data_IF_795093366939
#
_entry.id   IF_795093366939
#
_cell.length_a   1.000
_cell.length_b   1.000
_cell.length_c   1.000
_cell.angle_alpha   90.00
_cell.angle_beta   90.00
_cell.angle_gamma   90.00
#
_symmetry.space_group_name_H-M   'P 1'
#
loop_
_entity.id
_entity.type
_entity.pdbx_description
1 polymer ?
#
# COMPACT_ATOMS: atom_id res chain seq x y z
N UNK A 1 -18.97 38.65 1.02
CA UNK A 1 -18.86 36.97 0.74
C UNK A 1 -17.15 36.96 0.75
N UNK A 2 -16.49 36.41 1.98
CA UNK A 2 -15.03 36.54 2.04
C UNK A 2 -15.14 34.58 1.88
N UNK A 3 -14.03 34.40 1.05
CA UNK A 3 -13.99 33.30 0.81
C UNK A 3 -12.70 32.24 0.91
N UNK A 4 -12.93 32.74 2.52
CA UNK A 4 -11.92 32.25 3.37
C UNK A 4 -11.49 30.41 2.73
N UNK A 5 -10.76 29.64 2.16
CA UNK A 5 -10.67 28.34 1.75
C UNK A 5 -10.24 28.00 3.22
N UNK A 6 -10.88 26.97 3.76
CA UNK A 6 -10.92 26.71 5.60
C UNK A 6 -9.28 25.62 5.45
N UNK A 7 -8.63 25.62 4.46
CA UNK A 7 -7.36 23.86 4.75
C UNK A 7 -6.66 24.41 4.50
N UNK A 8 -6.06 25.68 5.12
CA UNK A 8 -5.16 25.87 5.56
C UNK A 8 -5.03 27.09 6.77
N UNK A 9 -5.29 26.97 8.06
CA UNK A 9 -5.09 27.46 8.86
C UNK A 9 -3.30 27.36 9.29
N UNK A 10 -2.97 28.50 9.24
CA UNK A 10 -1.35 28.45 10.14
C UNK A 10 -0.52 27.54 10.66
N UNK A 11 -0.28 26.46 10.02
CA UNK A 11 0.74 25.59 9.65
C UNK A 11 0.66 24.85 11.30
N UNK A 12 -0.29 24.70 11.99
CA UNK A 12 -0.61 24.23 13.22
C UNK A 12 -1.63 22.78 13.03
N UNK A 13 -1.01 21.52 12.66
CA UNK A 13 -1.43 20.34 12.67
C UNK A 13 -3.29 20.15 13.70
N UNK A 14 -3.97 20.16 13.17
CA UNK A 14 -5.49 19.79 13.74
C UNK A 14 -5.28 18.63 15.09
N UNK A 15 -5.11 17.96 14.73
CA UNK A 15 -4.38 16.91 15.91
C UNK A 15 -3.19 17.32 16.87
N UNK A 16 -2.44 18.52 16.53
CA UNK A 16 -1.91 19.22 17.80
C UNK A 16 -2.65 19.96 18.33
N UNK A 17 -3.59 20.87 18.03
CA UNK A 17 -4.25 21.85 17.78
C UNK A 17 -5.22 21.25 19.19
N UNK A 18 -4.82 21.82 20.83
CA UNK A 18 -5.72 20.99 21.60
C UNK A 18 -6.14 19.69 21.74
N UNK A 19 -5.39 18.79 21.55
CA UNK A 19 -5.42 17.36 21.99
C UNK A 19 -4.25 17.30 23.21
N UNK A 20 -2.92 17.89 22.18
CA UNK A 20 -1.74 18.18 23.52
C UNK A 20 -2.41 19.13 24.47
N UNK A 21 -2.95 19.86 24.55
CA UNK A 21 -3.47 21.13 26.21
C UNK A 21 -4.64 20.38 26.56
N UNK A 22 -5.16 19.26 25.70
CA UNK A 22 -6.74 18.98 26.49
C UNK A 22 -6.06 17.95 27.24
N UNK A 23 -5.34 17.28 26.76
CA UNK A 23 -4.58 15.95 27.53
C UNK A 23 -4.12 15.96 28.81
N UNK A 24 -3.79 17.19 29.23
CA UNK A 24 -3.14 17.21 30.36
C UNK A 24 -4.31 18.08 31.21
N UNK A 25 -5.17 19.04 30.93
CA UNK A 25 -6.40 19.30 31.07
C UNK A 25 -7.58 18.23 32.00
N UNK A 26 -7.57 16.94 31.04
CA UNK A 26 -8.25 15.72 31.63
C UNK A 26 -7.56 15.24 32.25
N UNK A 27 -6.47 14.97 32.57
CA UNK A 27 -6.09 14.18 33.44
C UNK A 27 -5.60 12.52 33.70
N UNK A 28 -5.22 12.74 31.70
CA UNK A 28 -5.00 11.87 31.12
C UNK A 28 -3.40 11.37 31.83
N UNK A 29 -3.87 9.92 32.36
CA UNK A 29 -1.93 9.22 32.16
C UNK A 29 -1.24 8.85 31.04
N UNK A 30 -0.18 9.92 31.28
CA UNK A 30 1.34 8.81 30.08
C UNK A 30 1.21 10.69 29.26
N UNK A 31 1.98 10.58 28.24
CA UNK A 31 1.90 11.94 27.06
C UNK A 31 1.03 11.30 25.76
N UNK A 32 0.43 12.81 25.12
CA UNK A 32 -0.50 12.51 24.12
C UNK A 32 -0.09 11.69 22.77
N UNK A 33 1.37 11.37 22.62
CA UNK A 33 2.28 11.10 21.17
C UNK A 33 1.53 9.85 20.80
N UNK A 34 1.42 9.22 21.77
CA UNK A 34 1.01 7.31 21.18
C UNK A 34 -0.46 7.59 20.67
N UNK A 35 -1.14 8.45 20.63
CA UNK A 35 -2.75 8.64 20.32
C UNK A 35 -2.34 10.01 19.13
N UNK A 36 -1.84 10.70 19.36
CA UNK A 36 -1.79 11.30 18.23
C UNK A 36 -1.17 10.99 17.15
N UNK A 37 0.11 9.82 17.01
CA UNK A 37 0.88 9.14 16.10
C UNK A 37 -0.28 8.56 15.33
N UNK A 38 -1.17 7.46 16.23
CA UNK A 38 -1.88 6.65 15.67
C UNK A 38 -3.64 7.46 14.84
N UNK A 39 -3.48 8.54 15.74
CA UNK A 39 -4.67 8.98 14.50
C UNK A 39 -3.77 9.93 12.99
N UNK A 40 -2.79 10.70 13.34
CA UNK A 40 -2.01 11.04 12.01
C UNK A 40 -1.91 9.95 11.51
N UNK A 41 -1.72 8.84 10.79
CA UNK A 41 -1.47 7.86 10.11
C UNK A 41 -2.59 7.07 9.73
N UNK A 42 -3.61 7.14 10.73
CA UNK A 42 -4.83 6.57 10.73
C UNK A 42 -5.65 7.65 9.32
N UNK A 43 -5.50 8.68 9.71
CA UNK A 43 -6.39 9.98 8.95
C UNK A 43 -5.25 10.36 7.43
N UNK A 44 -4.42 10.09 7.57
CA UNK A 44 -3.10 9.96 6.01
C UNK A 44 -3.88 9.08 5.41
N UNK A 45 -3.77 7.67 5.79
CA UNK A 45 -4.44 6.31 5.38
C UNK A 45 -5.30 6.54 4.66
N UNK A 46 -6.32 7.25 5.38
CA UNK A 46 -7.64 7.05 4.42
C UNK A 46 -7.62 8.09 3.42
N UNK A 47 -7.16 9.15 3.47
CA UNK A 47 -7.00 10.02 2.62
C UNK A 47 -6.29 9.38 1.53
N UNK A 48 -4.90 8.67 1.71
CA UNK A 48 -4.03 8.18 0.41
C UNK A 48 -5.01 7.12 -0.05
N UNK A 49 -5.96 6.13 0.85
CA UNK A 49 -6.64 5.38 0.38
C UNK A 49 -7.77 5.96 -0.71
N UNK A 50 -8.27 6.77 -0.11
CA UNK A 50 -9.21 7.42 -1.08
C UNK A 50 -9.37 8.38 -2.74
N UNK A 51 -7.82 8.98 -2.27
CA UNK A 51 -7.72 8.89 -3.53
C UNK A 51 -6.64 8.00 -5.10
N UNK A 52 -6.21 6.92 -4.10
CA UNK A 52 -5.63 5.67 -4.60
C UNK A 52 -7.09 5.31 -5.36
N UNK A 53 -8.05 5.40 -4.87
CA UNK A 53 -9.51 4.42 -5.41
C UNK A 53 -10.05 5.10 -6.41
N UNK A 54 -9.96 6.32 -6.49
CA UNK A 54 -10.26 7.74 -7.36
C UNK A 54 -9.29 6.96 -8.93
N UNK A 55 -7.77 7.36 -8.47
CA UNK A 55 -7.32 7.26 -9.82
C UNK A 55 -7.54 5.42 -10.22
N UNK A 56 -7.55 4.83 -9.49
CA UNK A 56 -7.46 3.37 -9.68
C UNK A 56 -9.23 3.15 -10.87
N UNK A 57 -10.23 3.84 -10.46
CA UNK A 57 -11.60 3.40 -10.65
C UNK A 57 -11.59 3.94 -12.20
N UNK A 58 -10.75 4.89 -12.53
CA UNK A 58 -10.37 5.84 -13.83
C UNK A 58 -9.90 4.32 -15.00
N UNK A 59 -9.20 3.30 -14.16
CA UNK A 59 -8.42 2.64 -15.12
C UNK A 59 -9.37 0.85 -14.99
N UNK A 60 -10.51 1.32 -14.41
CA UNK A 60 -11.45 -0.23 -14.33
C UNK A 60 -10.32 -1.18 -13.11
N UNK A 61 -9.65 -0.57 -12.35
CA UNK A 61 -9.09 -1.30 -11.63
C UNK A 61 -9.14 -1.43 -10.15
N UNK A 62 -8.83 -2.23 -9.26
CA UNK A 62 -9.04 -2.36 -8.28
C UNK A 62 -7.76 -2.06 -7.22
N UNK A 63 -8.31 -1.50 -6.13
CA UNK A 63 -6.24 -1.53 -5.53
C UNK A 63 -5.68 -2.70 -5.39
N UNK A 64 -6.49 -3.99 -4.96
CA UNK A 64 -6.22 -5.36 -5.03
C UNK A 64 -5.70 -5.95 -6.39
N UNK A 65 -6.60 -5.26 -7.50
CA UNK A 65 -6.04 -5.76 -8.69
C UNK A 65 -4.34 -4.68 -9.15
N UNK A 66 -4.59 -3.37 -8.73
CA UNK A 66 -3.13 -2.94 -8.71
C UNK A 66 -2.16 -3.43 -7.58
N UNK A 67 -2.26 -3.57 -6.79
CA UNK A 67 -1.08 -4.10 -5.77
C UNK A 67 -0.52 -5.47 -6.67
N UNK A 68 -1.94 -6.71 -6.70
CA UNK A 68 -1.06 -7.70 -7.42
C UNK A 68 -0.26 -7.70 -9.19
N UNK A 69 -0.69 -6.58 -9.72
CA UNK A 69 -0.27 -6.56 -10.98
C UNK A 69 1.17 -5.66 -10.47
N UNK A 70 1.31 -5.04 -9.60
CA UNK A 70 2.80 -3.95 -9.40
C UNK A 70 3.52 -5.20 -8.81
N UNK A 71 2.99 -6.05 -7.88
CA UNK A 71 3.94 -7.29 -7.38
C UNK A 71 4.68 -7.96 -8.46
N UNK A 72 3.46 -8.53 -9.33
CA UNK A 72 4.13 -9.24 -10.10
C UNK A 72 5.01 -8.27 -11.60
N UNK A 73 4.86 -7.37 -11.49
CA UNK A 73 5.92 -6.56 -12.40
C UNK A 73 7.20 -6.39 -11.68
N UNK A 74 7.26 -6.27 -10.41
CA UNK A 74 8.62 -6.29 -9.78
C UNK A 74 9.29 -7.60 -9.41
N UNK A 75 8.55 -8.83 -9.63
CA UNK A 75 9.53 -10.15 -9.72
C UNK A 75 10.15 -10.07 -10.75
N UNK A 76 11.14 -10.80 -10.95
CA UNK A 76 12.70 -10.97 -11.66
C UNK A 76 11.81 -11.74 -13.13
N UNK A 77 10.85 -12.21 -12.84
CA UNK A 77 10.51 -13.30 -13.99
C UNK A 77 8.88 -12.98 -14.71
N UNK A 78 8.32 -12.03 -13.79
CA UNK A 78 6.65 -11.08 -13.66
C UNK A 78 5.70 -12.46 -13.17
N UNK A 79 6.09 -13.30 -12.41
CA UNK A 79 5.30 -14.27 -12.21
C UNK A 79 5.68 -14.75 -10.45
N UNK A 80 4.71 -14.99 -9.98
CA UNK A 80 4.82 -15.82 -8.76
C UNK A 80 3.61 -16.83 -8.38
N UNK A 81 3.38 -17.79 -7.40
CA UNK A 81 2.50 -18.57 -7.17
C UNK A 81 1.69 -17.74 -6.03
N UNK A 82 0.35 -17.85 -6.54
CA UNK A 82 -0.81 -17.45 -5.99
C UNK A 82 -0.85 -17.53 -4.20
N UNK A 83 0.03 -18.22 -3.77
CA UNK A 83 0.27 -18.74 -2.51
C UNK A 83 1.04 -17.51 -1.73
N UNK A 84 2.04 -17.32 -2.44
CA UNK A 84 3.09 -16.46 -2.53
C UNK A 84 2.74 -14.93 -2.61
N UNK A 85 1.66 -14.76 -3.64
CA UNK A 85 1.39 -13.29 -3.72
C UNK A 85 0.19 -12.89 -1.92
N UNK A 86 -0.44 -13.67 -1.72
CA UNK A 86 -1.37 -13.62 -0.73
C UNK A 86 -0.32 -13.60 0.36
N UNK A 87 0.75 -14.36 0.89
CA UNK A 87 1.55 -13.93 2.06
C UNK A 87 2.22 -12.25 1.66
N UNK A 88 2.79 -12.27 0.43
CA UNK A 88 3.34 -10.37 0.09
C UNK A 88 2.28 -9.49 0.51
N UNK A 89 1.22 -9.82 0.40
CA UNK A 89 0.12 -8.88 -0.26
C UNK A 89 -0.47 -8.76 1.15
N UNK A 90 -0.32 -9.74 2.46
CA UNK A 90 -0.92 -9.91 3.46
C UNK A 90 -2.42 -10.32 3.51
N UNK A 91 -3.11 -11.03 2.17
CA UNK A 91 -4.34 -10.72 1.81
C UNK A 91 -4.97 -12.65 1.64
N UNK A 92 -5.97 -12.82 2.09
CA UNK A 92 -7.04 -14.22 2.08
C UNK A 92 -6.90 -14.61 0.97
N UNK A 93 -6.04 -16.00 0.83
CA UNK A 93 -6.03 -16.86 -0.53
C UNK A 93 -7.34 -16.39 -1.27
N UNK A 94 -8.55 -16.59 -0.84
CA UNK A 94 -9.66 -16.38 -1.42
C UNK A 94 -9.60 -14.65 -2.15
N UNK A 95 -9.28 -14.03 -1.54
CA UNK A 95 -9.30 -12.48 -1.93
C UNK A 95 -8.14 -12.54 -3.38
N UNK A 96 -7.31 -13.53 -3.38
CA UNK A 96 -6.31 -13.15 -4.01
C UNK A 96 -6.93 -14.51 -5.30
N UNK A 97 -7.49 -15.34 -4.84
CA UNK A 97 -7.78 -16.17 -6.47
C UNK A 97 -8.87 -15.15 -6.90
N UNK A 98 -9.78 -14.45 -6.32
CA UNK A 98 -10.91 -13.58 -7.03
C UNK A 98 -10.16 -12.70 -7.33
N UNK A 99 -9.00 -11.93 -7.09
CA UNK A 99 -8.60 -10.69 -7.92
C UNK A 99 -7.97 -11.43 -9.29
N UNK A 100 -7.15 -12.22 -8.96
CA UNK A 100 -6.63 -12.94 -10.16
C UNK A 100 -7.58 -13.43 -11.26
N UNK A 101 -9.29 -13.89 -10.76
CA UNK A 101 -10.03 -14.63 -12.27
C UNK A 101 -10.15 -13.11 -12.81
N UNK A 102 -10.60 -11.63 -11.81
CA UNK A 102 -10.73 -10.64 -12.55
C UNK A 102 -10.05 -10.01 -13.64
N UNK A 103 -8.13 -10.09 -12.92
CA UNK A 103 -7.37 -9.68 -13.83
C UNK A 103 -7.09 -10.27 -15.31
N UNK A 104 -7.36 -11.91 -15.04
CA UNK A 104 -7.25 -12.91 -16.07
C UNK A 104 -8.84 -12.77 -17.44
N UNK A 105 -9.48 -12.50 -16.70
CA UNK A 105 -10.83 -12.11 -17.70
C UNK A 105 -10.63 -11.05 -18.27
N UNK A 106 -9.63 -10.15 -18.18
CA UNK A 106 -9.65 -8.99 -18.51
C UNK A 106 -8.03 -8.88 -19.38
N UNK A 107 -7.70 -9.94 -19.67
CA UNK A 107 -6.36 -10.31 -20.06
C UNK A 107 -4.61 -9.29 -19.38
N UNK A 108 -4.73 -8.89 -18.32
CA UNK A 108 -4.31 -8.34 -17.62
C UNK A 108 -2.86 -9.42 -17.12
N UNK A 109 -3.49 -11.20 -16.87
CA UNK A 109 -2.50 -11.73 -16.36
C UNK A 109 -2.89 -13.12 -17.24
N UNK A 110 -1.92 -13.98 -16.84
CA UNK A 110 -2.63 -15.66 -17.10
C UNK A 110 -1.79 -16.28 -16.03
N UNK A 111 -2.79 -17.84 -15.85
CA UNK A 111 -2.52 -18.96 -15.32
C UNK A 111 -1.61 -19.44 -15.66
N UNK A 112 -0.44 -20.47 -15.56
CA UNK A 112 0.17 -21.72 -16.21
C UNK A 112 -0.03 -23.14 -14.66
N UNK A 113 0.66 -23.83 -15.15
CA UNK A 113 0.44 -24.96 -14.12
C UNK A 113 2.49 -24.55 -13.95
N UNK A 114 2.67 -24.80 -12.24
CA UNK A 114 3.81 -24.37 -11.87
C UNK A 114 4.71 -26.02 -13.05
N UNK A 115 5.68 -25.88 -13.61
CA UNK A 115 6.55 -26.83 -14.20
C UNK A 115 7.11 -28.15 -13.41
N UNK A 116 7.20 -28.40 -12.25
CA UNK A 116 7.66 -29.02 -11.13
C UNK A 116 6.73 -29.19 -9.93
N UNK A 117 5.67 -28.18 -9.98
CA UNK A 117 4.62 -29.00 -9.07
C UNK A 117 3.23 -28.70 -9.38
N UNK A 118 2.55 -30.03 -9.81
CA UNK A 118 1.70 -29.94 -10.25
C UNK A 118 0.12 -29.37 -9.53
N UNK A 119 0.30 -29.45 -8.04
CA UNK A 119 -0.35 -28.42 -6.84
C UNK A 119 -0.35 -27.28 -7.59
N UNK A 120 0.87 -26.66 -7.40
CA UNK A 120 0.82 -25.45 -7.80
C UNK A 120 0.52 -24.19 -9.08
N UNK A 121 0.00 -23.32 -8.65
CA UNK A 121 -0.45 -22.51 -10.06
C UNK A 121 0.59 -21.00 -9.76
N UNK A 122 0.64 -20.81 -11.23
CA UNK A 122 1.61 -19.65 -11.11
C UNK A 122 0.83 -18.77 -12.16
N UNK A 123 1.11 -17.60 -11.95
CA UNK A 123 0.17 -15.98 -12.11
C UNK A 123 1.41 -15.62 -12.57
N UNK A 124 1.34 -15.07 -14.25
CA UNK A 124 2.55 -14.56 -14.97
C UNK A 124 1.48 -12.87 -15.41
N UNK A 125 2.41 -12.03 -15.11
CA UNK A 125 1.80 -10.59 -15.49
C UNK A 125 1.95 -10.76 -17.21
N UNK A 126 1.00 -9.93 -17.93
CA UNK A 126 0.83 -10.28 -19.30
C UNK A 126 1.69 -8.62 -19.85
N UNK A 127 1.64 -8.58 -20.99
CA UNK A 127 2.41 -7.19 -21.94
C UNK A 127 1.66 -5.99 -21.68
N UNK A 128 0.31 -6.20 -21.24
CA UNK A 128 -0.60 -5.55 -21.56
C UNK A 128 -1.10 -5.04 -19.79
N UNK A 129 -0.81 -6.42 -19.09
CA UNK A 129 -0.93 -5.83 -17.62
C UNK A 129 0.40 -5.31 -17.09
N UNK A 130 1.31 -5.24 -17.53
CA UNK A 130 2.89 -4.21 -17.23
C UNK A 130 2.35 -2.75 -17.78
N UNK A 131 1.52 -2.75 -19.09
CA UNK A 131 1.15 -1.73 -19.39
C UNK A 131 0.29 -0.97 -18.68
N UNK A 132 -0.71 -1.86 -18.11
CA UNK A 132 -1.61 -1.24 -16.89
C UNK A 132 -0.98 -0.41 -15.99
N UNK A 133 -0.31 -1.56 -15.22
CA UNK A 133 0.68 -1.46 -14.04
C UNK A 133 1.47 0.56 -14.44
N UNK A 134 2.17 0.52 -15.91
CA UNK A 134 2.80 1.84 -15.76
C UNK A 134 1.94 2.99 -16.12
N UNK A 135 0.13 2.69 -16.62
CA UNK A 135 -0.42 3.59 -16.58
C UNK A 135 -1.10 4.39 -15.02
N UNK A 136 -1.02 3.24 -14.20
CA UNK A 136 -1.06 3.24 -13.00
C UNK A 136 -0.43 4.68 -11.98
N UNK A 137 1.04 3.39 -12.24
CA UNK A 137 2.20 4.70 -11.84
C UNK A 137 2.28 6.07 -12.58
N UNK A 138 2.01 6.74 -13.39
CA UNK A 138 1.89 7.73 -14.23
C UNK A 138 0.46 8.76 -14.06
N UNK A 139 -0.56 8.23 -13.84
CA UNK A 139 -1.61 8.41 -12.60
C UNK A 139 -1.18 8.85 -11.66
N UNK A 140 -0.98 7.76 -10.81
CA UNK A 140 -0.34 8.60 -9.50
C UNK A 140 0.62 10.02 -9.12
N UNK A 141 1.32 9.81 -10.73
CA UNK A 141 2.43 11.24 -10.39
C UNK A 141 1.65 12.11 -11.15
N UNK A 142 0.29 12.03 -11.56
CA UNK A 142 -0.19 13.63 -12.51
C UNK A 142 -0.06 14.71 -11.48
N UNK A 143 0.50 16.03 -11.71
CA UNK A 143 0.08 17.01 -11.53
C UNK A 143 -1.38 17.57 -10.61
N UNK A 144 -2.34 17.07 -12.05
CA UNK A 144 -3.90 17.23 -11.45
C UNK A 144 -4.52 16.22 -11.21
N UNK A 145 -3.64 15.10 -10.72
CA UNK A 145 -4.17 13.87 -10.03
C UNK A 145 -4.79 13.62 -8.45
N UNK A 146 -5.27 13.16 -8.11
CA UNK A 146 -6.17 13.21 -6.32
C UNK A 146 -4.60 13.05 -5.19
N UNK A 147 -3.24 12.35 -6.02
CA UNK A 147 -2.63 12.34 -5.28
C UNK A 147 -1.27 14.02 -5.20
N UNK A 148 -1.71 14.79 -6.00
CA UNK A 148 -0.91 15.94 -6.26
C UNK A 148 -1.71 16.43 -4.74
N UNK A 149 -2.24 16.54 -4.38
CA UNK A 149 -2.72 17.27 -2.90
C UNK A 149 -1.97 16.54 -2.21
N UNK A 150 -0.70 16.16 -2.18
CA UNK A 150 0.32 15.51 -1.48
C UNK A 150 1.56 16.20 -1.91
N UNK A 151 1.39 16.77 -2.42
CA UNK A 151 2.32 17.67 -2.89
C UNK A 151 3.81 17.43 -3.19
N UNK A 152 4.07 15.95 -3.68
CA UNK A 152 5.18 15.91 -3.97
C UNK A 152 5.66 15.14 -2.20
N UNK A 153 4.59 15.02 -1.36
CA UNK A 153 5.48 14.54 -0.10
C UNK A 153 5.44 12.71 0.25
N UNK A 154 5.50 12.29 -0.61
CA UNK A 154 6.07 10.86 -0.72
C UNK A 154 6.60 9.90 -0.03
N UNK A 155 7.98 10.57 -0.92
CA UNK A 155 9.08 10.20 -0.24
C UNK A 155 9.32 10.35 1.55
N UNK A 156 9.04 12.33 1.50
CA UNK A 156 9.15 12.14 2.87
C UNK A 156 7.82 11.21 4.11
N UNK A 157 6.93 11.08 3.48
CA UNK A 157 5.92 10.25 4.15
C UNK A 157 6.63 9.01 4.46
N UNK A 158 7.27 8.41 3.42
CA UNK A 158 7.72 7.16 3.07
C UNK A 158 9.17 7.44 3.97
N UNK A 159 10.23 7.82 4.37
CA UNK A 159 10.95 8.43 5.08
C UNK A 159 11.02 8.20 6.45
N UNK A 160 9.52 9.55 6.94
CA UNK A 160 9.45 9.69 8.46
C UNK A 160 8.51 8.22 9.01
N UNK A 161 8.01 7.26 8.60
CA UNK A 161 7.79 6.41 8.77
C UNK A 161 8.35 5.06 8.64
N UNK A 162 9.38 5.17 7.77
CA UNK A 162 10.48 3.87 8.03
C UNK A 162 10.82 2.77 9.45
N UNK A 163 11.47 3.79 9.99
CA UNK A 163 12.35 3.50 11.45
C UNK A 163 10.94 3.31 12.11
N UNK A 164 9.89 3.36 12.58
CA UNK A 164 8.72 2.82 12.73
C UNK A 164 7.96 2.07 12.96
N UNK A 165 8.31 1.15 11.45
CA UNK A 165 7.62 0.04 10.69
C UNK A 165 8.82 -0.84 10.67
N UNK A 166 10.27 -0.53 10.98
CA UNK A 166 11.23 -1.37 11.04
C UNK A 166 11.23 -1.79 12.49
N UNK A 167 11.12 -1.01 13.31
CA UNK A 167 10.95 -1.06 14.80
C UNK A 167 10.05 -2.12 15.27
N UNK A 168 8.39 -2.43 14.66
CA UNK A 168 7.03 -2.73 13.99
C UNK A 168 7.02 -3.79 13.52
N UNK A 169 8.70 -4.68 12.87
CA UNK A 169 9.34 -5.70 12.28
C UNK A 169 8.41 -5.90 11.06
N UNK A 170 7.95 -4.82 10.14
CA UNK A 170 7.40 -4.36 9.10
C UNK A 170 8.65 -4.57 8.10
N UNK A 171 9.13 -5.79 7.70
CA UNK A 171 10.16 -5.77 7.23
C UNK A 171 10.00 -6.64 5.29
N UNK A 172 8.62 -7.08 5.09
CA UNK A 172 8.27 -7.81 4.38
C UNK A 172 7.17 -7.22 3.27
N UNK A 173 7.77 -6.84 2.08
CA UNK A 173 7.48 -6.63 0.65
C UNK A 173 7.64 -7.29 -0.38
N UNK A 174 8.90 -7.14 -0.37
CA UNK A 174 9.68 -7.84 -1.51
C UNK A 174 10.92 -8.89 -1.42
N UNK A 175 11.34 -8.98 -0.16
CA UNK A 175 12.07 -9.24 0.35
C UNK A 175 12.58 -11.24 0.54
N UNK A 176 12.29 -11.57 -0.15
CA UNK A 176 12.01 -13.39 -0.41
C UNK A 176 13.29 -14.41 0.65
N UNK A 177 14.43 -13.39 1.25
CA UNK A 177 15.35 -13.91 1.86
C UNK A 177 15.08 -13.93 3.54
N UNK A 178 14.04 -12.64 3.75
CA UNK A 178 14.09 -12.50 5.20
C UNK A 178 13.62 -13.67 6.23
N UNK A 179 12.68 -14.63 5.55
CA UNK A 179 12.13 -15.89 6.06
C UNK A 179 12.69 -16.95 6.11
N UNK A 180 13.59 -17.20 5.35
CA UNK A 180 14.80 -18.37 5.07
C UNK A 180 15.98 -18.96 6.34
N UNK A 181 16.07 -17.78 7.27
CA UNK A 181 17.28 -18.28 7.63
C UNK A 181 17.20 -17.89 9.59
N UNK A 182 16.22 -17.68 9.37
CA UNK A 182 15.72 -17.86 11.10
C UNK A 182 15.20 -19.32 11.47
N UNK A 183 16.21 -20.45 11.14
CA UNK A 183 15.73 -21.70 11.67
C UNK A 183 16.37 -22.82 11.41
N UNK A 184 17.55 -22.85 11.58
CA UNK A 184 18.80 -23.45 11.49
C UNK A 184 20.30 -22.98 11.87
N UNK A 185 20.48 -22.78 13.26
CA UNK A 185 21.96 -23.06 13.92
C UNK A 185 21.64 -24.26 14.71
N UNK A 186 21.90 -25.37 14.68
CA UNK A 186 22.16 -26.34 15.86
C UNK A 186 23.13 -25.87 16.83
N UNK A 187 23.43 -26.07 17.87
CA UNK A 187 24.01 -25.80 19.10
C UNK A 187 23.66 -26.42 20.13
#
# INVERSE_FOLDING_TARGET
MDGTDPRVMDGVDPLVMGVRDRWEEQGLLGGPWPFMAICAVGRLNQLLKKALDTELKRLDLTRTGYFLLTTLALTVHGRARLSTLGRILMMHPTTVKLTVDQLEAVGLVARSPHPNDRRATLVEITAAGRDRANEVSLALESPGGELAAFDGRHREIFEALQPARLAAGDVELLNPGAGRDRGHRDG
#
